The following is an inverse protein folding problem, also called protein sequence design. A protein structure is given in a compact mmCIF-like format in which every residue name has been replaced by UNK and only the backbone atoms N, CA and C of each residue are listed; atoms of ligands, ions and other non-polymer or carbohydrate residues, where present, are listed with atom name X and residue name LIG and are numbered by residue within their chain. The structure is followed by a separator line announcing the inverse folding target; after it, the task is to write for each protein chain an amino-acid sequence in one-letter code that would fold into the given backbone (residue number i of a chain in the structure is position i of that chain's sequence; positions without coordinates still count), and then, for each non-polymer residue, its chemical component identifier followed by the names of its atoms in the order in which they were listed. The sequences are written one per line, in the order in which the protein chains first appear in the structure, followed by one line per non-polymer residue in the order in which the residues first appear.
data_IF_186648688402
#
_entry.id   IF_186648688402
#
_cell.length_a   1.000
_cell.length_b   1.000
_cell.length_c   1.000
_cell.angle_alpha   90.00
_cell.angle_beta   90.00
_cell.angle_gamma   90.00
#
_symmetry.space_group_name_H-M   'P 1'
#
loop_
_entity.id
_entity.type
_entity.pdbx_description
1 polymer ?
#
# COMPACT_ATOMS: atom_id res chain seq x y z
N UNK A 1 16.17 8.47 4.11
CA UNK A 1 15.28 7.91 2.80
C UNK A 1 15.74 8.32 1.86
N UNK A 2 15.90 7.23 0.29
CA UNK A 2 16.06 7.87 -0.83
C UNK A 2 15.34 8.85 -1.44
N UNK A 3 15.62 9.44 -2.21
CA UNK A 3 14.65 10.65 -3.15
C UNK A 3 13.77 9.25 -4.03
N UNK A 4 14.04 8.42 -4.26
CA UNK A 4 13.01 7.20 -5.14
C UNK A 4 12.45 6.53 -3.74
N UNK A 5 12.43 6.77 -2.58
CA UNK A 5 10.86 6.59 -1.65
C UNK A 5 9.88 7.71 -2.07
N UNK A 6 10.19 8.46 -2.29
CA UNK A 6 8.72 9.90 -2.17
C UNK A 6 7.70 9.45 -3.22
N UNK A 7 8.11 8.30 -4.42
CA UNK A 7 7.31 8.08 -5.07
C UNK A 7 5.97 6.80 -4.34
N UNK A 8 6.64 5.93 -3.65
CA UNK A 8 5.89 5.33 -2.27
C UNK A 8 4.75 6.08 -2.22
N UNK A 9 4.94 7.16 -1.53
CA UNK A 9 3.65 7.63 -0.83
C UNK A 9 2.61 8.56 -2.08
N UNK A 10 2.85 8.38 -3.35
CA UNK A 10 2.00 9.03 -4.18
C UNK A 10 1.27 7.47 -4.63
N UNK A 11 -0.44 7.89 -4.37
CA UNK A 11 -1.52 6.93 -4.65
C UNK A 11 -2.89 7.40 -5.06
N UNK A 12 -3.55 6.91 -5.57
CA UNK A 12 -4.48 7.47 -6.59
C UNK A 12 -5.74 8.03 -5.35
N UNK A 13 -6.03 9.45 -5.74
CA UNK A 13 -6.79 10.27 -5.35
C UNK A 13 -8.04 9.58 -4.34
N UNK A 14 -8.69 8.53 -4.99
CA UNK A 14 -9.99 7.87 -4.37
C UNK A 14 -9.09 6.25 -3.66
N UNK A 15 -7.73 6.58 -3.51
CA UNK A 15 -7.56 4.89 -2.76
C UNK A 15 -7.56 5.68 -1.31
N UNK A 16 -7.55 4.48 -0.51
CA UNK A 16 -7.86 4.55 0.97
C UNK A 16 -6.29 3.91 1.26
N UNK A 17 -5.41 4.62 1.96
CA UNK A 17 -4.31 4.22 2.84
C UNK A 17 -4.32 3.06 3.66
N UNK A 18 -3.23 1.69 3.26
CA UNK A 18 -3.32 0.86 4.34
C UNK A 18 -1.83 0.92 4.62
N UNK A 19 -1.46 1.26 6.17
CA UNK A 19 -0.60 1.61 6.98
C UNK A 19 0.28 0.35 6.61
N UNK A 20 2.00 0.47 6.43
CA UNK A 20 2.59 -0.94 6.52
C UNK A 20 3.76 -0.37 7.62
N UNK A 21 4.03 -1.31 8.74
CA UNK A 21 4.65 -0.88 9.71
C UNK A 21 5.89 -1.59 9.95
N UNK A 22 6.02 -2.60 8.75
CA UNK A 22 7.26 -3.46 8.97
C UNK A 22 8.36 -2.55 7.46
N UNK A 23 7.57 -2.27 6.50
CA UNK A 23 8.43 -1.81 5.38
C UNK A 23 8.22 -0.49 4.95
N UNK A 24 8.69 0.51 4.02
CA UNK A 24 8.46 1.82 3.62
C UNK A 24 7.22 1.94 2.42
N UNK A 25 7.16 0.81 1.75
CA UNK A 25 5.94 0.89 0.86
C UNK A 25 4.32 0.40 1.24
N UNK A 26 3.83 1.63 1.31
CA UNK A 26 2.53 1.47 1.56
C UNK A 26 1.53 0.56 1.18
N UNK A 27 0.82 -0.19 1.26
CA UNK A 27 -0.76 -0.61 0.79
C UNK A 27 -1.53 0.43 0.36
N UNK A 28 -2.25 -0.16 -0.14
CA UNK A 28 -3.34 0.79 -0.44
C UNK A 28 -4.49 0.34 -1.37
N UNK A 29 -6.05 0.78 -1.19
CA UNK A 29 -7.18 -0.15 -1.87
C UNK A 29 -8.12 0.89 -2.32
N UNK A 30 -8.46 0.60 -3.88
CA UNK A 30 -9.18 1.18 -4.41
C UNK A 30 -11.03 0.40 -4.68
N UNK A 31 -11.81 1.33 -4.96
CA UNK A 31 -13.23 0.79 -5.68
C UNK A 31 -13.24 1.18 -6.71
N UNK A 32 -13.31 0.16 -7.32
CA UNK A 32 -12.87 0.31 -8.57
C UNK A 32 -14.53 -0.60 -9.32
N UNK A 33 -15.57 -0.01 -9.99
CA UNK A 33 -16.89 -0.05 -10.22
C UNK A 33 -17.44 -1.20 -9.04
N UNK A 34 -18.03 -2.32 -9.49
CA UNK A 34 -17.87 -3.39 -8.09
C UNK A 34 -17.16 -4.42 -7.78
N UNK A 35 -16.09 -3.76 -7.49
CA UNK A 35 -14.67 -4.59 -7.51
C UNK A 35 -13.83 -3.86 -6.15
N UNK A 36 -13.56 -4.41 -5.44
CA UNK A 36 -12.55 -3.69 -4.27
C UNK A 36 -11.16 -4.38 -4.76
N UNK A 37 -10.34 -3.59 -4.97
CA UNK A 37 -9.07 -3.89 -4.88
C UNK A 37 -8.22 -3.51 -4.16
N UNK A 38 -7.05 -4.64 -3.85
CA UNK A 38 -6.24 -4.03 -2.62
C UNK A 38 -4.29 -4.24 -3.45
N UNK A 39 -3.91 -3.26 -3.19
CA UNK A 39 -2.10 -3.22 -3.50
C UNK A 39 -1.44 -3.31 -2.02
N UNK A 40 -0.62 -4.24 -2.37
CA UNK A 40 -0.19 -4.61 -1.06
C UNK A 40 1.24 -4.79 -1.33
N UNK A 41 2.61 -4.71 -0.68
CA UNK A 41 3.35 -4.40 -0.59
C UNK A 41 4.25 -6.34 -0.79
N UNK A 42 5.16 -6.43 -1.96
CA UNK A 42 5.01 -7.60 -2.34
C UNK A 42 6.66 -8.39 -1.93
N UNK A 43 6.68 -8.07 -0.47
CA UNK A 43 7.57 -8.70 0.17
C UNK A 43 6.33 -9.64 1.25
N UNK A 44 7.02 -10.53 1.81
CA UNK A 44 5.68 -11.10 2.29
C UNK A 44 5.51 -11.04 3.75
N UNK A 45 6.68 -10.73 4.65
CA UNK A 45 6.58 -10.49 5.87
C UNK A 45 5.98 -8.77 6.09
N UNK A 46 5.80 -8.39 4.67
CA UNK A 46 5.19 -6.79 5.00
C UNK A 46 3.71 -6.98 4.81
N UNK A 47 3.41 -8.32 3.75
CA UNK A 47 1.90 -8.14 3.74
C UNK A 47 1.36 -9.12 4.74
N UNK A 48 2.05 -10.28 6.02
CA UNK A 48 1.61 -10.73 7.04
C UNK A 48 1.72 -9.87 8.23
N UNK A 49 0.40 -9.13 8.76
CA UNK A 49 0.43 -9.11 10.02
C UNK A 49 0.01 -10.45 10.63
N UNK A 50 0.71 -10.26 11.48
CA UNK A 50 0.66 -11.40 12.51
C UNK A 50 -0.02 -11.08 13.62
N UNK A 51 -1.53 -11.62 13.48
CA UNK A 51 -2.17 -11.38 15.06
C UNK A 51 -1.77 -11.72 16.53
#
# INVERSE_FOLDING_TARGET
MAASNRKQAEIPQSAEMINNPVGTACGFAVQLNRCLMFFTPGVPSEFKVDG
#
